data_IF_186114203135
#
_entry.id   IF_186114203135
#
_cell.length_a   1.000
_cell.length_b   1.000
_cell.length_c   1.000
_cell.angle_alpha   90.00
_cell.angle_beta   90.00
_cell.angle_gamma   90.00
#
_symmetry.space_group_name_H-M   'P 1'
#
loop_
_entity.id
_entity.type
_entity.pdbx_description
1 polymer ?
#
# COMPACT_ATOMS: atom_id res chain seq x y z
N UNK A 1 -8.92 11.83 -9.54
CA UNK A 1 -9.32 11.38 -8.06
C UNK A 1 -8.86 10.04 -7.78
N UNK A 2 -8.41 10.10 -6.01
CA UNK A 2 -7.56 8.78 -6.17
C UNK A 2 -8.25 7.78 -5.92
N UNK A 3 -7.68 6.60 -5.93
CA UNK A 3 -9.34 5.37 -5.62
C UNK A 3 -7.86 4.02 -5.53
N UNK A 4 -6.71 4.04 -5.52
CA UNK A 4 -5.77 3.07 -4.99
C UNK A 4 -5.08 3.52 -3.66
N UNK A 5 -5.12 2.55 -2.68
CA UNK A 5 -4.32 2.19 -1.65
C UNK A 5 -3.62 1.66 -1.62
N UNK A 6 -1.82 1.86 -2.20
CA UNK A 6 -0.89 0.22 -1.93
C UNK A 6 -0.56 0.95 -0.36
N UNK A 7 -0.08 -0.41 0.46
CA UNK A 7 0.84 -0.42 1.87
C UNK A 7 1.75 -1.25 1.81
N UNK A 8 2.86 -0.73 2.60
CA UNK A 8 3.97 -1.17 3.17
C UNK A 8 3.70 -2.63 4.47
N UNK A 9 3.98 -3.90 4.15
CA UNK A 9 3.93 -4.46 5.46
C UNK A 9 4.68 -4.13 7.08
N UNK A 10 5.68 -4.42 6.43
CA UNK A 10 7.07 -4.01 7.82
C UNK A 10 7.04 -2.84 8.15
N UNK A 11 6.89 -2.42 9.14
CA UNK A 11 7.01 -1.23 9.70
C UNK A 11 5.91 -0.09 9.64
N UNK A 12 4.88 -0.38 9.13
CA UNK A 12 3.94 0.35 8.48
C UNK A 12 2.29 -0.87 9.25
N UNK A 13 2.19 -2.07 8.70
CA UNK A 13 1.34 -2.66 9.38
C UNK A 13 1.18 -3.77 10.61
N UNK A 14 3.06 -3.83 10.89
CA UNK A 14 3.43 -4.24 12.25
C UNK A 14 3.73 -2.63 13.39
N UNK A 15 3.37 -1.92 12.81
CA UNK A 15 3.35 -0.70 13.93
C UNK A 15 2.46 -0.82 15.25
N UNK A 16 2.79 -0.64 16.37
CA UNK A 16 2.35 -0.54 17.40
C UNK A 16 0.70 -0.53 17.19
N UNK A 17 -0.07 0.53 16.40
CA UNK A 17 -1.09 0.68 16.00
C UNK A 17 -1.40 0.32 15.05
N UNK A 18 -0.84 -0.26 14.47
CA UNK A 18 -1.57 -0.92 12.89
C UNK A 18 -3.07 -0.77 12.64
N UNK A 19 -3.68 -1.71 14.13
CA UNK A 19 -5.17 -1.92 14.02
C UNK A 19 -5.65 -0.66 13.55
N UNK A 20 -5.74 0.42 13.62
CA UNK A 20 -6.22 1.83 12.94
C UNK A 20 -6.15 1.37 11.07
N UNK A 21 -4.75 1.36 10.77
CA UNK A 21 -4.67 1.37 9.76
C UNK A 21 -5.42 0.08 9.05
N UNK A 22 -5.84 -1.09 9.62
CA UNK A 22 -6.16 -1.85 9.46
C UNK A 22 -7.96 -1.98 9.41
N UNK A 23 -8.56 -0.95 9.94
CA UNK A 23 -9.90 -0.86 9.74
C UNK A 23 -10.33 0.41 9.12
N UNK A 24 -9.10 1.55 9.03
CA UNK A 24 -8.79 2.14 7.88
C UNK A 24 -9.28 1.33 6.14
N UNK A 25 -8.18 0.50 6.25
CA UNK A 25 -8.58 0.00 5.06
C UNK A 25 -9.77 -0.68 4.76
N UNK A 26 -10.49 -1.27 5.66
CA UNK A 26 -11.53 -2.22 5.38
C UNK A 26 -12.78 -1.21 5.01
N UNK A 27 -13.02 0.19 6.10
CA UNK A 27 -13.36 1.52 5.82
C UNK A 27 -13.54 2.00 4.20
N UNK A 28 -12.14 2.00 3.63
CA UNK A 28 -12.01 2.52 2.38
C UNK A 28 -12.42 1.61 1.32
N UNK A 29 -12.19 0.35 1.76
CA UNK A 29 -12.92 -1.10 0.70
C UNK A 29 -14.20 -0.61 0.43
N UNK A 30 -14.87 -0.44 1.82
CA UNK A 30 -16.23 -0.89 1.41
C UNK A 30 -16.93 0.54 0.88
N UNK A 31 -16.33 1.74 1.09
CA UNK A 31 -16.22 3.24 0.30
C UNK A 31 -15.82 2.80 -1.66
N UNK A 32 -15.58 1.63 -2.02
CA UNK A 32 -15.07 1.42 -3.02
C UNK A 32 -13.44 1.88 -4.03
N UNK A 33 -12.90 2.18 -2.34
CA UNK A 33 -11.46 2.56 -2.84
C UNK A 33 -10.52 1.04 -3.15
N UNK A 34 -9.59 0.68 -4.09
CA UNK A 34 -9.09 -0.56 -4.54
C UNK A 34 -7.35 -0.78 -3.40
N UNK A 35 -7.25 -1.44 -2.78
CA UNK A 35 -6.01 -1.58 -2.01
C UNK A 35 -5.41 -2.54 -2.22
N UNK A 36 -4.27 -2.55 -1.98
CA UNK A 36 -2.55 -3.38 -2.34
C UNK A 36 -1.63 -3.57 -1.36
N UNK A 37 -1.34 -4.94 -1.14
CA UNK A 37 -0.08 -4.82 -0.42
C UNK A 37 0.83 -4.58 -0.60
N UNK A 38 2.15 -3.95 -1.08
CA UNK A 38 3.54 -3.98 -1.99
C UNK A 38 4.78 -4.19 -0.36
N UNK A 39 4.97 -5.41 -0.32
CA UNK A 39 5.99 -6.12 0.66
C UNK A 39 6.99 -6.22 -0.37
N UNK A 40 8.36 -5.58 0.36
CA UNK A 40 9.92 -6.33 -0.05
C UNK A 40 10.27 -7.80 0.65
N UNK A 41 9.06 -8.53 0.15
CA UNK A 41 9.15 -10.05 1.37
C UNK A 41 9.51 -10.97 0.18
N UNK A 42 10.24 -12.23 0.50
CA UNK A 42 9.63 -13.25 -0.46
C UNK A 42 8.75 -14.09 -1.28
N UNK A 43 7.44 -13.66 -0.21
CA UNK A 43 6.14 -14.22 -0.61
C UNK A 43 5.85 -14.47 0.75
N UNK A 44 4.48 -15.20 0.57
CA UNK A 44 3.54 -15.49 1.94
C UNK A 44 2.86 -16.87 1.78
N UNK A 45 2.88 -17.46 2.66
CA UNK A 45 2.25 -18.74 2.52
C UNK A 45 0.26 -18.66 2.28
N UNK A 46 -0.31 -19.90 1.90
CA UNK A 46 -1.35 -19.64 1.50
C UNK A 46 -2.34 -19.00 2.86
N UNK A 47 -2.52 -19.30 3.80
CA UNK A 47 -3.13 -18.53 5.29
C UNK A 47 -2.93 -17.57 5.43
N UNK A 48 -1.51 -16.96 5.73
CA UNK A 48 -1.39 -15.45 5.71
C UNK A 48 -1.80 -14.93 4.53
N UNK A 49 -1.91 -15.29 3.07
CA UNK A 49 -2.31 -14.72 2.04
C UNK A 49 -4.12 -14.63 2.09
N UNK A 50 -4.61 -15.25 3.01
CA UNK A 50 -5.97 -15.39 3.29
C UNK A 50 -6.31 -14.67 3.87
N UNK A 51 -5.79 -14.46 5.13
CA UNK A 51 -5.66 -13.09 5.97
C UNK A 51 -5.85 -11.99 5.49
N UNK A 52 -4.73 -11.87 4.98
CA UNK A 52 -4.26 -10.09 4.45
C UNK A 52 -5.47 -10.09 3.04
N UNK A 53 -6.44 -11.00 2.82
CA UNK A 53 -7.38 -10.74 1.44
C UNK A 53 -8.08 -10.18 2.05
N UNK A 54 -8.56 -10.35 3.06
CA UNK A 54 -9.71 -9.61 4.19
C UNK A 54 -9.58 -7.83 3.99
N UNK A 55 -8.46 -7.60 3.74
CA UNK A 55 -7.76 -5.84 3.88
C UNK A 55 -7.31 -5.40 2.55
N UNK A 56 -6.79 -6.42 1.59
CA UNK A 56 -6.48 -5.93 0.42
C UNK A 56 -7.00 -6.94 -1.11
N UNK A 57 -7.15 -5.83 -2.47
CA UNK A 57 -7.43 -6.76 -3.55
C UNK A 57 -6.64 -7.26 -4.12
N UNK A 58 -4.90 -7.03 -4.07
CA UNK A 58 -4.10 -7.45 -4.70
C UNK A 58 -2.84 -7.51 -3.10
N UNK A 59 -1.89 -8.76 -3.74
CA UNK A 59 -0.65 -8.78 -2.80
C UNK A 59 0.50 -9.02 -3.71
N UNK A 60 1.31 -7.56 -3.90
CA UNK A 60 2.87 -7.91 -4.95
C UNK A 60 3.54 -8.37 -3.46
N UNK A 61 4.46 -8.96 -3.96
CA UNK A 61 6.16 -9.54 -3.49
C UNK A 61 7.14 -9.61 -4.26
N UNK A 62 7.68 -8.73 -3.38
CA UNK A 62 8.66 -8.64 -4.42
C UNK A 62 9.53 -9.72 -4.94
N UNK A 63 10.16 -10.85 -4.14
CA UNK A 63 9.76 -12.47 -4.75
C UNK A 63 9.13 -13.16 -5.53
N UNK A 64 7.95 -12.72 -5.23
CA UNK A 64 7.01 -13.01 -6.29
C UNK A 64 6.97 -12.52 -7.77
N UNK A 65 7.55 -11.06 -7.89
CA UNK A 65 7.28 -10.34 -8.93
C UNK A 65 8.48 -10.44 -9.92
N UNK A 66 9.51 -10.75 -8.73
CA UNK A 66 11.04 -10.61 -9.21
C UNK A 66 11.73 -8.72 -9.31
N UNK A 67 10.97 -7.88 -8.93
CA UNK A 67 11.21 -6.89 -8.72
C UNK A 67 11.34 -6.38 -6.90
N UNK A 68 11.72 -5.17 -6.73
CA UNK A 68 11.24 -4.72 -4.98
C UNK A 68 11.72 -3.24 -5.43
N UNK A 69 11.20 -2.47 -4.52
CA UNK A 69 11.05 -1.25 -3.77
C UNK A 69 12.32 -0.77 -3.66
N UNK A 70 13.08 0.43 -3.97
CA UNK A 70 12.14 1.23 -4.73
C UNK A 70 11.67 1.42 -6.36
N UNK A 71 12.24 0.31 -6.68
CA UNK A 71 12.01 0.21 -8.43
C UNK A 71 10.74 0.60 -9.07
N UNK A 72 10.49 1.64 -9.88
CA UNK A 72 9.46 2.17 -10.44
C UNK A 72 8.33 1.20 -10.59
N UNK A 73 8.68 -0.07 -11.36
CA UNK A 73 7.62 -0.94 -12.34
C UNK A 73 7.38 -2.56 -10.53
N UNK A 74 7.44 -2.38 -9.41
CA UNK A 74 7.05 -2.66 -8.78
C UNK A 74 5.70 -2.73 -8.09
N UNK A 75 5.83 -0.77 -7.91
CA UNK A 75 4.43 -0.13 -7.44
C UNK A 75 3.62 0.47 -8.99
N UNK A 76 3.87 -0.21 -10.63
CA UNK A 76 3.14 0.16 -11.51
C UNK A 76 2.51 -1.24 -11.69
N UNK A 77 3.34 -2.15 -11.19
CA UNK A 77 2.46 -3.78 -10.94
C UNK A 77 1.22 -4.08 -10.08
N UNK A 78 1.62 -3.32 -8.96
CA UNK A 78 0.75 -3.17 -7.79
C UNK A 78 -0.79 -2.75 -8.71
N UNK A 79 -0.33 -1.01 -9.27
CA UNK A 79 -1.74 -0.52 -9.88
C UNK A 79 -1.84 -1.49 -10.86
N UNK A 80 -1.80 -1.61 -11.52
CA UNK A 80 -2.62 -2.44 -12.65
C UNK A 80 -3.26 -3.70 -12.56
N UNK A 81 -2.68 -4.26 -11.32
CA UNK A 81 -3.13 -5.47 -10.27
C UNK A 81 -4.89 -4.86 -9.47
N UNK A 82 -4.39 -3.57 -9.75
CA UNK A 82 -5.65 -3.15 -9.35
C UNK A 82 -6.55 -2.29 -10.58
N UNK A 83 -6.18 -2.66 -11.29
CA UNK A 83 -7.29 -2.20 -12.94
C UNK A 83 -6.93 -0.67 -12.50
N UNK A 84 -5.90 0.20 -12.25
CA UNK A 84 -5.19 1.82 -12.22
C UNK A 84 -4.13 2.21 -12.23
N UNK A 85 -4.73 3.23 -12.54
CA UNK A 85 -3.25 4.21 -13.12
C UNK A 85 -2.29 4.76 -11.94
N UNK A 86 -1.19 4.60 -11.93
CA UNK A 86 -0.40 5.06 -11.13
C UNK A 86 -0.90 6.51 -10.53
N UNK A 87 -1.04 7.59 -10.83
CA UNK A 87 -1.42 8.93 -10.54
C UNK A 87 -2.89 8.54 -10.10
N UNK A 88 -3.43 7.80 -9.90
CA UNK A 88 -4.67 7.37 -9.23
C UNK A 88 -4.51 6.61 -7.81
N UNK A 89 -3.49 6.56 -7.42
CA UNK A 89 -2.73 5.65 -6.29
C UNK A 89 -2.09 6.29 -5.34
N UNK A 90 -2.69 6.02 -4.03
CA UNK A 90 -1.11 6.48 -3.34
C UNK A 90 -0.89 5.50 -2.78
N UNK A 91 0.73 5.54 -1.55
CA UNK A 91 1.65 4.47 -1.30
C UNK A 91 2.18 5.20 -0.51
N UNK A 92 2.26 4.02 0.98
CA UNK A 92 2.50 4.42 2.60
C UNK A 92 3.47 3.45 2.84
N UNK A 93 4.57 3.74 3.60
CA UNK A 93 5.96 3.44 3.58
C UNK A 93 6.73 3.84 4.71
N UNK A 94 7.76 3.48 5.10
CA UNK A 94 8.18 4.23 6.45
C UNK A 94 9.57 4.35 6.01
N UNK A 95 9.70 3.68 5.16
CA UNK A 95 11.41 4.13 4.36
C UNK A 95 10.94 5.01 2.89
N UNK A 96 11.97 6.39 3.82
CA UNK A 96 11.60 7.47 2.55
C UNK A 96 11.97 7.45 0.84
N UNK A 97 13.12 6.42 1.14
CA UNK A 97 13.90 5.89 -0.76
C UNK A 97 12.42 5.54 -1.07
N UNK A 98 11.62 4.56 -0.89
CA UNK A 98 10.82 3.57 -1.14
C UNK A 98 9.11 4.70 -1.72
N UNK A 99 9.14 5.85 -0.79
CA UNK A 99 7.73 6.71 -0.89
C UNK A 99 8.49 7.52 -2.05
N UNK A 100 9.99 8.09 -1.98
CA UNK A 100 10.32 8.73 -3.40
C UNK A 100 10.15 7.90 -4.45
N UNK A 101 10.53 6.67 -4.69
CA UNK A 101 10.21 6.11 -5.64
C UNK A 101 8.97 5.41 -6.18
N UNK A 102 7.79 5.59 -5.20
CA UNK A 102 6.53 5.32 -5.67
C UNK A 102 5.63 7.13 -6.23
N UNK A 103 6.47 8.12 -5.66
CA UNK A 103 6.61 9.57 -6.57
C UNK A 103 7.30 9.99 -7.60
N UNK A 104 8.36 8.92 -8.37
CA UNK A 104 9.13 8.77 -9.32
C UNK A 104 8.40 8.07 -9.98
N UNK A 105 7.59 6.61 -9.68
CA UNK A 105 6.28 6.21 -10.25
C UNK A 105 4.99 7.09 -10.34
N UNK A 106 5.08 8.05 -10.17
CA UNK A 106 3.60 8.92 -10.56
C UNK A 106 2.45 8.87 -9.67
N UNK A 107 2.81 8.41 -8.48
CA UNK A 107 1.65 7.73 -6.87
C UNK A 107 1.92 9.17 -6.36
N UNK A 108 1.04 9.24 -5.84
CA UNK A 108 1.47 10.31 -4.57
C UNK A 108 2.01 9.02 -3.49
N UNK A 109 2.89 9.62 -2.52
CA UNK A 109 3.76 9.11 -1.66
C UNK A 109 3.42 9.72 0.06
N UNK A 110 3.29 8.44 0.83
CA UNK A 110 3.01 9.33 2.27
C UNK A 110 3.83 8.79 3.07
N UNK A 111 4.61 9.28 3.89
CA UNK A 111 6.09 8.56 4.68
C UNK A 111 5.64 8.33 5.92
N UNK A 112 5.07 7.02 6.33
CA UNK A 112 4.65 6.48 7.77
C UNK A 112 5.84 7.15 8.68
N UNK A 113 5.46 7.55 9.51
CA UNK A 113 6.18 8.43 10.81
C UNK A 113 5.70 7.70 12.14
N UNK A 114 3.86 8.15 11.98
CA UNK A 114 3.39 7.90 12.91
C UNK A 114 2.06 7.97 12.06
N UNK A 115 1.77 6.87 13.37
CA UNK A 115 -0.14 6.35 12.87
C UNK A 115 -1.06 7.36 12.73
N UNK A 116 -1.59 8.62 13.64
CA UNK A 116 -2.06 9.58 13.36
C UNK A 116 -1.71 10.43 12.08
N UNK A 117 -0.55 10.97 12.00
CA UNK A 117 -0.21 11.40 10.79
C UNK A 117 -0.53 10.74 9.39
N UNK A 118 -0.27 9.72 9.47
CA UNK A 118 -0.47 8.77 8.47
C UNK A 118 -2.63 8.68 8.18
N UNK A 119 -2.81 8.27 9.05
CA UNK A 119 -4.62 8.74 9.03
C UNK A 119 -5.31 10.07 9.11
N UNK A 120 -4.37 11.53 9.31
CA UNK A 120 -4.72 12.68 8.62
C UNK A 120 -4.56 13.03 7.13
N UNK A 121 -3.31 12.29 6.82
CA UNK A 121 -2.81 12.72 5.49
C UNK A 121 -3.64 11.80 4.50
N UNK A 122 -4.20 10.79 4.79
CA UNK A 122 -4.82 10.19 4.58
C UNK A 122 -6.74 10.44 4.24
N UNK A 123 -7.01 10.80 5.23
CA UNK A 123 -8.25 11.70 5.56
C UNK A 123 -8.35 13.14 4.52
N UNK A 124 -7.01 13.93 4.48
CA UNK A 124 -7.18 14.61 3.30
C UNK A 124 -7.04 14.28 1.76
N UNK A 125 -6.26 13.25 1.21
CA UNK A 125 -6.70 12.65 0.07
C UNK A 125 -7.83 11.56 -0.29
N UNK A 126 -8.36 11.07 0.48
CA UNK A 126 -9.58 10.59 0.07
C UNK A 126 -11.12 11.28 0.69
N UNK A 127 -10.95 12.50 0.75
CA UNK A 127 -11.80 12.89 0.86
C UNK A 127 -13.20 12.93 -0.28
#
# INVERSE_FOLDING_TARGET
MLKGLLVDYAGVLTDPDAHLLYDYLRTARARGTRTALVSNAPGAGPAAKAELSEYFDALVFSGEVGVAKPNREIYLIAAERLGLSAASCVFIDDAARNVQGAADAGLVGIHHITMPATLDELAALFT
#
